data_IF_311140624105
#
_entry.id   IF_311140624105
#
_cell.length_a   1.000
_cell.length_b   1.000
_cell.length_c   1.000
_cell.angle_alpha   90.00
_cell.angle_beta   90.00
_cell.angle_gamma   90.00
#
_symmetry.space_group_name_H-M   'P 1'
#
loop_
_entity.id
_entity.type
_entity.pdbx_description
1 polymer ?
#
# COMPACT_ATOMS: atom_id res chain seq x y z
N UNK A 1 5.00 8.70 -6.89
CA UNK A 1 5.23 8.83 -6.37
C UNK A 1 4.92 9.24 -6.01
N UNK A 2 4.93 9.25 -5.46
CA UNK A 2 4.92 9.69 -5.09
C UNK A 2 5.27 9.75 -4.79
N UNK A 3 5.88 9.82 -3.76
CA UNK A 3 6.53 10.48 -3.87
C UNK A 3 6.42 10.65 -3.04
N UNK A 4 6.46 10.63 -2.45
CA UNK A 4 6.90 11.00 -1.76
C UNK A 4 6.60 11.20 -1.82
N UNK A 5 6.74 11.52 -1.20
CA UNK A 5 6.67 12.29 -0.44
C UNK A 5 6.27 12.09 -0.02
N UNK A 6 6.10 12.37 0.47
CA UNK A 6 5.75 12.22 1.34
C UNK A 6 4.86 12.77 2.32
N UNK A 7 4.59 12.57 3.25
CA UNK A 7 4.89 12.96 4.19
C UNK A 7 5.30 13.80 5.07
N UNK A 8 6.60 14.22 4.78
CA UNK A 8 7.40 14.39 6.09
C UNK A 8 6.74 15.70 5.70
N UNK A 9 6.90 16.47 6.90
CA UNK A 9 6.84 17.47 6.76
C UNK A 9 8.47 17.65 6.08
N UNK A 10 8.69 18.45 5.75
CA UNK A 10 9.82 19.04 5.23
C UNK A 10 10.61 19.75 6.83
N UNK A 11 9.87 19.47 7.95
CA UNK A 11 11.42 19.93 8.87
C UNK A 11 12.18 19.44 8.69
N UNK A 12 11.92 18.07 8.16
CA UNK A 12 12.91 17.13 8.26
C UNK A 12 12.73 15.66 9.31
N UNK A 13 11.55 16.12 10.15
CA UNK A 13 11.05 15.59 11.43
C UNK A 13 10.47 14.80 11.13
N UNK A 14 10.27 14.19 9.56
CA UNK A 14 9.14 13.37 9.62
C UNK A 14 8.54 12.63 10.29
N UNK A 15 7.50 13.41 10.18
CA UNK A 15 6.42 12.80 11.44
C UNK A 15 5.77 11.76 10.98
N UNK A 16 5.78 10.44 11.61
CA UNK A 16 4.67 9.34 11.14
C UNK A 16 3.67 9.18 11.19
N UNK A 17 2.56 9.31 10.60
CA UNK A 17 1.29 8.95 11.01
C UNK A 17 0.99 7.81 11.73
N UNK A 18 0.63 8.05 13.05
CA UNK A 18 0.29 6.95 14.18
C UNK A 18 -1.40 6.75 13.49
N UNK A 19 -1.63 5.41 12.93
CA UNK A 19 -2.74 4.96 13.16
C UNK A 19 -3.47 5.26 15.01
N UNK A 20 -4.59 5.42 14.40
CA UNK A 20 -5.52 5.68 16.02
C UNK A 20 -6.83 5.08 16.50
N UNK A 21 -7.21 4.35 14.52
CA UNK A 21 -8.07 3.77 14.78
C UNK A 21 -8.40 2.55 13.15
N UNK A 22 -9.12 2.00 13.76
CA UNK A 22 -9.49 0.92 12.15
C UNK A 22 -9.80 1.75 11.07
N UNK A 23 -8.95 1.36 9.97
CA UNK A 23 -9.24 2.20 8.76
C UNK A 23 -8.64 3.89 8.88
N UNK A 24 -8.06 3.98 9.72
CA UNK A 24 -7.39 5.41 9.79
C UNK A 24 -6.10 5.30 8.75
N UNK A 25 -5.04 4.44 8.36
CA UNK A 25 -3.89 4.58 7.97
C UNK A 25 -3.90 2.95 7.34
N UNK A 26 -4.07 3.16 5.26
CA UNK A 26 -3.56 2.04 4.90
C UNK A 26 -2.31 2.13 4.55
N UNK A 27 -1.37 0.91 4.43
CA UNK A 27 0.06 1.51 3.42
C UNK A 27 -0.01 -0.06 3.05
N UNK A 28 -0.01 0.60 1.47
CA UNK A 28 0.47 -1.05 0.35
C UNK A 28 2.21 -0.89 0.22
N UNK A 29 2.19 -2.17 -0.40
CA UNK A 29 4.09 -2.33 -0.56
C UNK A 29 3.71 -3.74 -1.65
N UNK A 30 4.65 -3.00 -2.49
CA UNK A 30 5.12 -4.07 -3.72
C UNK A 30 6.32 -5.02 -3.03
N UNK A 31 6.04 -5.87 -3.60
CA UNK A 31 7.41 -7.25 -3.38
C UNK A 31 7.37 -8.39 -4.56
N UNK A 32 8.80 -8.26 -4.83
CA UNK A 32 8.65 -8.47 -6.26
C UNK A 32 9.46 -10.34 -6.05
N UNK A 33 9.21 -11.08 -6.30
CA UNK A 33 9.56 -12.87 -6.13
C UNK A 33 9.77 -13.26 -7.54
N UNK A 34 10.43 -14.35 -7.39
CA UNK A 34 10.42 -15.14 -8.69
C UNK A 34 10.05 -16.78 -8.68
N UNK A 35 9.18 -17.20 -10.03
CA UNK A 35 8.75 -19.05 -9.51
C UNK A 35 9.76 -19.35 -9.82
N UNK A 36 9.51 -20.73 -9.84
CA UNK A 36 10.85 -21.99 -10.01
C UNK A 36 11.14 -21.77 -11.34
N UNK A 37 10.26 -21.42 -12.34
CA UNK A 37 10.55 -21.28 -13.66
C UNK A 37 11.15 -19.94 -14.13
N UNK A 38 11.68 -19.47 -13.64
CA UNK A 38 12.52 -18.15 -13.74
C UNK A 38 11.79 -16.88 -13.85
N UNK A 39 10.36 -17.16 -14.24
CA UNK A 39 9.46 -15.86 -14.52
C UNK A 39 9.53 -14.68 -12.98
N UNK A 40 9.35 -13.78 -12.93
CA UNK A 40 9.65 -12.96 -11.94
C UNK A 40 7.84 -12.29 -11.75
N UNK A 41 7.29 -12.31 -10.64
CA UNK A 41 5.84 -11.71 -10.32
C UNK A 41 6.17 -10.68 -9.11
N UNK A 42 5.54 -9.77 -9.46
CA UNK A 42 4.89 -8.99 -8.44
C UNK A 42 3.28 -9.02 -7.52
N UNK A 43 3.73 -8.58 -6.39
CA UNK A 43 2.73 -9.13 -5.29
C UNK A 43 2.51 -7.53 -4.75
N UNK A 44 1.12 -6.93 -4.56
CA UNK A 44 0.76 -5.73 -4.42
C UNK A 44 0.33 -6.15 -2.62
N UNK A 45 0.40 -5.52 -1.19
CA UNK A 45 -0.47 -5.80 -0.31
C UNK A 45 -0.71 -4.60 -0.09
N UNK A 46 -1.88 -4.24 1.02
CA UNK A 46 -2.54 -3.42 0.94
C UNK A 46 -2.57 -3.97 2.29
N UNK A 47 -2.49 -3.18 3.65
CA UNK A 47 -2.53 -3.23 4.95
C UNK A 47 -3.10 -2.20 6.10
N UNK A 48 -3.93 -2.64 6.95
CA UNK A 48 -4.23 -1.40 7.86
C UNK A 48 -3.47 -1.45 8.66
N UNK A 49 -2.93 -0.42 8.83
CA UNK A 49 -1.68 -0.39 9.91
C UNK A 49 -2.39 -0.21 11.30
N UNK A 50 -3.85 0.25 11.45
CA UNK A 50 -3.85 0.03 13.08
C UNK A 50 -4.68 -1.59 13.37
N UNK A 51 -4.95 -2.21 13.05
CA UNK A 51 -4.86 -3.54 12.88
C UNK A 51 -4.21 -4.37 12.53
N UNK A 52 -3.15 -4.54 11.80
CA UNK A 52 -2.26 -4.97 11.01
C UNK A 52 -2.94 -6.13 10.25
N UNK A 53 -4.20 -6.01 9.57
CA UNK A 53 -4.74 -6.54 8.99
C UNK A 53 -4.60 -6.55 7.44
N UNK A 54 -4.30 -7.36 6.99
CA UNK A 54 -3.44 -7.35 5.64
C UNK A 54 -5.39 -7.61 4.70
N UNK A 55 -5.10 -6.70 4.07
CA UNK A 55 -6.63 -6.24 3.52
C UNK A 55 -6.70 -7.00 2.03
N UNK A 56 -5.72 -7.00 1.15
CA UNK A 56 -5.36 -7.52 0.00
C UNK A 56 -4.49 -7.49 -0.21
N UNK A 57 -3.84 -8.96 -1.44
CA UNK A 57 -3.03 -8.91 -2.26
C UNK A 57 -3.27 -9.41 -3.40
N UNK A 58 -2.75 -8.88 -4.25
CA UNK A 58 -2.80 -8.82 -5.63
C UNK A 58 -1.32 -9.47 -5.86
N UNK A 59 -1.13 -10.73 -7.11
CA UNK A 59 -0.27 -10.92 -7.78
C UNK A 59 -0.69 -11.27 -9.29
N UNK A 60 0.47 -10.46 -9.51
CA UNK A 60 0.39 -10.45 -11.08
C UNK A 60 1.89 -10.83 -11.86
N UNK A 61 2.21 -10.67 -13.13
CA UNK A 61 4.01 -10.83 -13.52
C UNK A 61 4.00 -9.18 -13.53
N UNK A 62 3.09 -8.43 -13.72
CA UNK A 62 3.13 -6.76 -13.93
C UNK A 62 2.57 -6.04 -13.30
N UNK A 63 2.55 -5.49 -12.57
CA UNK A 63 1.62 -3.83 -11.93
C UNK A 63 2.51 -2.71 -11.84
N UNK A 64 1.37 -2.28 -12.33
CA UNK A 64 1.14 -0.77 -13.12
C UNK A 64 0.23 0.40 -11.72
N UNK A 65 0.73 1.42 -11.83
CA UNK A 65 -0.34 2.38 -11.26
C UNK A 65 -1.83 2.42 -11.30
N UNK A 66 -2.03 1.90 -12.67
CA UNK A 66 -3.82 1.29 -12.96
C UNK A 66 -4.11 0.58 -11.63
N UNK A 67 -3.04 -1.06 -12.01
CA UNK A 67 -3.20 -1.89 -10.95
C UNK A 67 -3.71 -1.71 -9.54
N UNK A 68 -2.77 -0.61 -9.09
CA UNK A 68 -2.81 -0.10 -7.57
C UNK A 68 -4.15 0.52 -7.66
N UNK A 69 -4.68 1.56 -8.44
CA UNK A 69 -5.87 2.38 -8.53
C UNK A 69 -7.08 1.85 -8.18
N UNK A 70 -7.11 0.58 -9.33
CA UNK A 70 -7.97 -0.78 -8.90
C UNK A 70 -7.78 -1.69 -8.21
N UNK A 71 -7.36 -1.83 -7.56
CA UNK A 71 -7.19 -2.57 -6.50
C UNK A 71 -7.89 -1.66 -5.31
N UNK A 72 -7.14 -0.17 -5.31
CA UNK A 72 -7.76 0.48 -4.00
C UNK A 72 -9.04 0.53 -4.39
N UNK A 73 -9.43 1.46 -5.23
CA UNK A 73 -10.64 1.40 -5.52
C UNK A 73 -11.67 -0.05 -5.30
N UNK A 74 -11.63 -0.97 -5.68
CA UNK A 74 -12.15 -2.37 -5.00
C UNK A 74 -12.44 -2.07 -3.30
N UNK A 75 -11.31 -1.71 -3.13
CA UNK A 75 -10.89 -1.68 -1.07
C UNK A 75 -12.21 -0.75 -0.52
N UNK A 76 -11.89 0.62 -1.31
CA UNK A 76 -13.15 1.43 -1.08
C UNK A 76 -14.18 1.03 -1.11
N UNK A 77 -14.79 0.10 -2.00
CA UNK A 77 -16.21 -0.09 -1.71
C UNK A 77 -16.42 -1.33 -0.85
N UNK A 78 -15.13 -1.89 -0.75
CA UNK A 78 -15.62 -3.15 0.42
C UNK A 78 -15.47 -3.09 2.12
N UNK A 79 -14.06 -2.42 2.01
CA UNK A 79 -13.93 -1.72 3.27
C UNK A 79 -14.09 -0.34 3.73
N UNK A 80 -14.38 0.30 2.86
CA UNK A 80 -14.93 1.74 3.15
C UNK A 80 -13.21 3.10 2.87
N UNK A 81 -13.44 4.47 2.36
CA UNK A 81 -12.07 4.97 3.02
C UNK A 81 -11.44 5.32 3.38
N UNK A 82 -9.62 4.94 3.48
CA UNK A 82 -9.28 5.24 5.03
C UNK A 82 -9.22 6.87 5.06
N UNK A 83 -8.50 7.90 6.01
CA UNK A 83 -8.17 8.67 6.04
C UNK A 83 -6.82 8.91 5.72
N UNK A 84 -6.03 8.09 5.37
CA UNK A 84 -4.79 8.09 4.82
C UNK A 84 -4.31 7.05 4.03
N UNK A 85 -3.20 7.04 2.98
CA UNK A 85 -2.54 6.23 2.13
C UNK A 85 -1.39 6.34 2.25
N UNK A 86 -0.54 5.18 2.48
CA UNK A 86 0.80 5.79 2.00
C UNK A 86 1.52 4.51 1.44
N UNK A 87 2.66 4.41 0.55
CA UNK A 87 3.53 3.58 0.42
C UNK A 87 4.70 3.10 1.33
N UNK A 88 4.65 1.92 1.50
CA UNK A 88 5.49 1.60 2.57
C UNK A 88 6.87 1.58 1.75
N UNK A 89 7.22 1.45 0.96
CA UNK A 89 8.49 0.94 0.26
C UNK A 89 9.39 2.56 -0.05
N UNK A 90 8.85 3.42 0.54
CA UNK A 90 9.53 4.21 0.13
C UNK A 90 10.26 5.20 -0.67
#
# INVERSE_FOLDING_TARGET
MVKRKRLYLNDGSCIRLRPLYPNHVWSYDFVSDRLSNGRQIRMLTVIDEYTRKCLTIRVDYQLKSDDVLDVLSTLFLTQGLPEYIRSDNG
#
